data_IF_839437461119
#
_entry.id   IF_839437461119
#
_cell.length_a   1.000
_cell.length_b   1.000
_cell.length_c   1.000
_cell.angle_alpha   90.00
_cell.angle_beta   90.00
_cell.angle_gamma   90.00
#
_symmetry.space_group_name_H-M   'P 1'
#
loop_
_entity.id
_entity.type
_entity.pdbx_description
1 polymer ?
#
# COMPACT_ATOMS: atom_id res chain seq x y z
N UNK A 1 4.96 -7.65 -12.17
CA UNK A 1 3.87 -7.96 -11.18
C UNK A 1 4.25 -7.28 -10.22
N UNK A 2 3.39 -6.39 -9.83
CA UNK A 2 3.45 -5.28 -8.07
C UNK A 2 3.58 -6.23 -7.42
N UNK A 3 4.67 -5.82 -6.35
CA UNK A 3 5.12 -6.49 -5.18
C UNK A 3 5.12 -5.64 -4.34
N UNK A 4 4.62 -5.72 -3.01
CA UNK A 4 4.33 -4.99 -2.08
C UNK A 4 4.99 -5.29 -0.80
N UNK A 5 5.22 -4.72 -0.17
CA UNK A 5 5.79 -4.69 1.76
C UNK A 5 4.73 -3.93 2.26
N UNK A 6 4.00 -5.37 3.06
CA UNK A 6 3.05 -4.80 3.99
C UNK A 6 2.83 -5.28 5.19
N UNK A 7 2.74 -4.47 6.33
CA UNK A 7 2.30 -4.85 7.72
C UNK A 7 0.66 -5.00 7.83
N UNK A 8 0.69 -6.39 8.59
CA UNK A 8 -1.01 -6.70 8.37
C UNK A 8 -1.16 -7.75 9.04
N UNK A 9 -2.26 -8.25 8.42
CA UNK A 9 -2.65 -9.93 8.83
C UNK A 9 -3.74 -10.37 7.35
N UNK A 10 -3.59 -12.03 7.38
CA UNK A 10 -4.15 -12.71 6.51
C UNK A 10 -6.22 -12.21 6.66
N UNK A 11 -6.30 -12.16 5.59
CA UNK A 11 -7.91 -12.80 5.96
C UNK A 11 -8.67 -13.75 5.20
N UNK A 12 -9.20 -14.21 5.34
CA UNK A 12 -9.72 -15.98 5.01
C UNK A 12 -10.10 -15.39 3.87
N UNK A 13 -10.71 -16.11 2.72
CA UNK A 13 -11.68 -16.26 1.83
C UNK A 13 -12.92 -16.29 2.29
N UNK A 14 -12.67 -16.65 3.07
CA UNK A 14 -14.71 -17.77 3.71
C UNK A 14 -14.79 -16.63 4.22
N UNK A 15 -14.20 -15.70 5.43
CA UNK A 15 -14.48 -14.38 6.25
C UNK A 15 -14.87 -13.17 5.03
N UNK A 16 -13.96 -13.09 4.48
CA UNK A 16 -14.18 -11.74 3.08
C UNK A 16 -16.00 -12.40 2.74
N UNK A 17 -16.07 -13.29 2.00
CA UNK A 17 -17.34 -14.10 1.64
C UNK A 17 -18.41 -13.80 2.00
N UNK A 18 -18.56 -13.85 3.88
CA UNK A 18 -19.42 -13.53 5.10
C UNK A 18 -19.39 -12.13 5.16
N UNK A 19 -18.20 -11.42 5.01
CA UNK A 19 -18.25 -10.06 4.97
C UNK A 19 -18.95 -9.89 4.06
N UNK A 20 -19.14 -9.12 2.84
CA UNK A 20 -19.43 -8.92 1.61
C UNK A 20 -20.69 -8.85 1.77
N UNK A 21 -21.33 -10.61 1.91
CA UNK A 21 -22.72 -11.18 2.01
C UNK A 21 -23.53 -10.37 3.32
N UNK A 22 -22.94 -9.79 4.45
CA UNK A 22 -23.35 -9.97 5.81
C UNK A 22 -23.77 -7.92 5.39
N UNK A 23 -22.71 -7.20 4.77
CA UNK A 23 -22.90 -6.21 4.40
C UNK A 23 -23.59 -5.83 3.73
N UNK A 24 -23.97 -6.55 2.35
CA UNK A 24 -24.83 -6.19 1.15
C UNK A 24 -23.86 -5.55 0.14
N UNK A 25 -22.35 -5.58 -0.10
CA UNK A 25 -21.84 -5.40 -0.75
C UNK A 25 -21.93 -5.46 -2.34
N UNK A 26 -22.57 -5.06 -3.01
CA UNK A 26 -22.89 -5.61 -4.64
C UNK A 26 -21.90 -5.25 -5.07
N UNK A 27 -20.94 -3.94 -5.11
CA UNK A 27 -20.34 -3.84 -5.89
C UNK A 27 -18.60 -4.64 -5.67
N UNK A 28 -18.92 -5.48 -4.82
CA UNK A 28 -17.66 -6.42 -3.78
C UNK A 28 -17.65 -7.80 -4.84
N UNK A 29 -16.44 -7.87 -5.16
CA UNK A 29 -15.97 -9.14 -5.39
C UNK A 29 -15.24 -9.83 -4.70
N UNK A 30 -15.41 -10.74 -3.41
CA UNK A 30 -15.56 -11.09 -2.62
C UNK A 30 -13.73 -12.09 -3.00
N UNK A 31 -13.94 -12.45 -4.27
CA UNK A 31 -13.05 -13.39 -4.88
C UNK A 31 -11.66 -12.74 -5.24
N UNK A 32 -11.72 -11.08 -5.95
CA UNK A 32 -10.75 -10.09 -6.06
C UNK A 32 -11.01 -8.81 -5.55
N UNK A 33 -10.50 -8.83 -3.74
CA UNK A 33 -10.75 -7.56 -3.28
C UNK A 33 -9.87 -5.98 -3.69
N UNK A 34 -8.88 -6.25 -4.58
CA UNK A 34 -7.88 -5.58 -5.17
C UNK A 34 -8.59 -4.59 -6.24
N UNK A 35 -9.66 -5.26 -6.97
CA UNK A 35 -10.13 -4.22 -7.92
C UNK A 35 -10.88 -3.16 -7.65
N UNK A 36 -10.66 -1.83 -8.32
CA UNK A 36 -11.05 -0.78 -7.38
C UNK A 36 -12.24 -0.82 -7.27
N UNK A 37 -13.27 -1.07 -7.79
CA UNK A 37 -14.66 -1.12 -7.44
C UNK A 37 -14.54 -1.46 -5.84
N UNK A 38 -14.57 -3.19 -6.00
CA UNK A 38 -14.47 -4.11 -5.09
C UNK A 38 -13.27 -3.32 -3.29
N UNK A 39 -12.61 -2.81 -3.92
CA UNK A 39 -11.57 -2.64 -3.18
C UNK A 39 -12.08 -0.97 -2.02
N UNK A 40 -12.67 -0.11 -2.78
CA UNK A 40 -13.42 0.95 -2.47
C UNK A 40 -14.56 0.42 -1.92
N UNK A 41 -15.65 -0.38 -2.11
CA UNK A 41 -16.67 -0.62 -1.48
C UNK A 41 -16.37 -1.23 -0.81
N UNK A 42 -15.24 -1.94 -0.14
CA UNK A 42 -15.19 -2.91 1.53
C UNK A 42 -14.70 -1.77 1.92
N UNK A 43 -13.65 -0.81 1.38
CA UNK A 43 -12.94 0.59 2.50
C UNK A 43 -13.65 1.27 2.56
N UNK A 44 -14.76 1.98 2.29
CA UNK A 44 -15.96 2.74 2.58
C UNK A 44 -16.84 2.19 3.60
N UNK A 45 -17.38 1.05 3.50
CA UNK A 45 -17.78 -0.15 4.45
C UNK A 45 -17.17 0.07 5.79
N UNK A 46 -15.72 -0.38 5.70
CA UNK A 46 -15.00 -0.16 6.85
C UNK A 46 -15.37 1.07 7.55
N UNK A 47 -14.92 2.38 6.98
CA UNK A 47 -15.21 3.65 7.56
C UNK A 47 -16.26 3.90 7.98
N UNK A 48 -16.92 3.27 7.80
CA UNK A 48 -18.83 3.37 8.10
C UNK A 48 -19.30 2.40 9.45
N UNK A 49 -18.73 1.53 9.40
CA UNK A 49 -18.69 -0.07 10.50
C UNK A 49 -17.93 0.14 11.29
N UNK A 50 -16.86 0.51 11.34
CA UNK A 50 -15.75 0.77 12.30
C UNK A 50 -15.44 2.21 12.82
N UNK A 51 -15.98 2.58 13.67
CA UNK A 51 -16.09 3.95 14.55
C UNK A 51 -14.69 4.49 14.60
N UNK A 52 -14.06 3.90 15.06
CA UNK A 52 -12.43 3.32 15.85
C UNK A 52 -10.99 3.85 14.96
N UNK A 53 -11.83 3.35 13.39
CA UNK A 53 -10.49 3.93 12.32
C UNK A 53 -10.33 5.20 12.66
N UNK A 54 -8.85 5.75 12.06
CA UNK A 54 -8.40 6.81 12.41
C UNK A 54 -8.50 7.28 10.80
N UNK A 55 -9.14 9.11 11.30
CA UNK A 55 -9.54 9.71 10.03
C UNK A 55 -8.16 10.37 9.21
N UNK A 56 -7.53 9.40 8.25
CA UNK A 56 -6.68 9.79 7.69
C UNK A 56 -7.28 10.62 6.19
N UNK A 57 -6.24 12.04 6.86
CA UNK A 57 -6.49 13.23 5.41
C UNK A 57 -5.92 12.60 4.27
N UNK A 58 -6.08 12.57 3.04
CA UNK A 58 -5.35 12.50 2.29
C UNK A 58 -3.90 13.59 2.30
N UNK A 59 -2.95 12.67 2.62
CA UNK A 59 -1.35 13.37 2.86
C UNK A 59 -1.40 13.66 1.30
N UNK A 60 -1.24 15.28 1.24
CA UNK A 60 -0.81 16.31 0.27
C UNK A 60 0.68 15.18 -0.02
N UNK A 61 0.44 14.83 -1.28
CA UNK A 61 1.43 14.19 -2.16
C UNK A 61 2.30 14.94 -1.50
N UNK A 62 3.90 14.83 -0.44
CA UNK A 62 4.91 15.52 -0.47
C UNK A 62 5.08 15.78 -2.22
N UNK A 63 4.83 17.23 -2.44
CA UNK A 63 5.40 17.73 -3.88
C UNK A 63 6.81 17.88 -3.22
N UNK A 64 7.19 17.11 -4.56
CA UNK A 64 8.94 17.25 -4.81
C UNK A 64 9.05 18.74 -5.46
N UNK A 65 9.57 19.91 -5.06
CA UNK A 65 9.49 20.80 -5.34
C UNK A 65 9.27 21.24 -6.72
N UNK A 66 8.66 21.28 -7.49
CA UNK A 66 8.28 21.17 -9.03
C UNK A 66 9.00 22.40 -9.26
N UNK A 67 10.74 22.33 -10.42
CA UNK A 67 11.02 23.10 -11.01
C UNK A 67 10.93 24.46 -11.18
N UNK A 68 11.03 25.76 -10.68
CA UNK A 68 10.46 26.97 -10.89
C UNK A 68 11.74 27.49 -11.47
N UNK A 69 12.04 27.57 -12.72
CA UNK A 69 13.35 28.35 -13.00
C UNK A 69 12.65 30.07 -13.01
N UNK A 70 13.96 30.90 -12.85
CA UNK A 70 13.71 32.03 -13.62
C UNK A 70 15.26 32.42 -14.53
N UNK A 71 14.70 32.86 -15.40
CA UNK A 71 15.61 33.39 -16.70
C UNK A 71 17.04 34.11 -15.96
N UNK A 72 17.55 34.27 -17.22
CA UNK A 72 19.10 33.83 -17.16
C UNK A 72 20.42 34.93 -16.35
N UNK A 73 21.23 34.70 -15.44
CA UNK A 73 22.05 35.57 -14.70
C UNK A 73 23.58 34.58 -15.10
N UNK A 74 23.87 35.03 -16.33
CA UNK A 74 25.56 35.07 -16.03
C UNK A 74 26.27 35.42 -14.28
N UNK A 75 27.08 34.27 -13.39
CA UNK A 75 28.42 34.85 -13.07
C UNK A 75 28.95 33.57 -12.03
N UNK A 76 29.92 32.82 -12.62
CA UNK A 76 31.07 32.41 -12.27
C UNK A 76 31.15 31.63 -11.01
N UNK A 77 31.52 30.30 -11.53
CA UNK A 77 32.32 29.05 -11.05
C UNK A 77 32.62 29.34 -9.13
N UNK A 78 32.47 28.24 -8.19
CA UNK A 78 33.29 27.49 -7.53
C UNK A 78 32.92 25.93 -8.11
N UNK A 79 33.51 25.30 -8.21
CA UNK A 79 33.42 23.97 -9.06
C UNK A 79 34.07 23.34 -7.64
N UNK A 80 33.11 22.16 -7.01
CA UNK A 80 33.32 21.49 -5.94
C UNK A 80 33.17 20.33 -6.94
N UNK A 81 33.91 19.48 -7.59
CA UNK A 81 34.26 18.25 -8.35
C UNK A 81 33.19 16.96 -7.54
N UNK A 82 31.94 16.81 -7.32
CA UNK A 82 32.04 14.92 -7.67
C UNK A 82 31.54 14.43 -8.55
N UNK A 83 32.47 14.34 -9.73
CA UNK A 83 32.32 13.87 -11.35
C UNK A 83 32.10 12.00 -10.80
N UNK A 84 30.01 11.85 -10.58
CA UNK A 84 29.94 10.27 -11.12
C UNK A 84 30.34 10.09 -12.36
N UNK A 85 31.76 8.87 -12.51
CA UNK A 85 31.71 9.08 -13.56
C UNK A 85 31.47 8.20 -14.45
N UNK A 86 30.49 7.35 -14.13
CA UNK A 86 29.24 6.82 -15.03
C UNK A 86 27.83 7.06 -13.97
N UNK A 87 26.43 7.31 -14.78
CA UNK A 87 25.28 6.72 -14.06
C UNK A 87 24.68 6.28 -13.41
N UNK A 88 25.87 4.61 -13.18
CA UNK A 88 25.89 3.70 -12.36
C UNK A 88 26.38 3.66 -10.96
N UNK A 89 26.97 5.53 -10.93
CA UNK A 89 27.48 5.62 -10.14
C UNK A 89 27.30 6.55 -8.90
N UNK A 90 25.55 6.66 -8.91
CA UNK A 90 24.09 7.57 -8.32
C UNK A 90 23.88 5.78 -7.78
N UNK A 91 24.23 5.66 -6.42
CA UNK A 91 23.22 5.05 -5.62
C UNK A 91 22.22 5.16 -5.11
N UNK A 92 21.51 6.16 -5.93
CA UNK A 92 19.75 6.68 -5.18
C UNK A 92 19.23 5.53 -6.00
N UNK A 93 18.19 5.74 -4.98
CA UNK A 93 16.82 4.48 -5.33
C UNK A 93 16.20 5.72 -6.09
N UNK A 94 15.66 5.07 -7.41
CA UNK A 94 14.78 5.93 -8.19
C UNK A 94 13.95 5.64 -7.80
N UNK A 95 12.70 6.52 -8.32
CA UNK A 95 11.25 6.60 -7.72
C UNK A 95 10.65 5.57 -8.44
N UNK A 96 9.23 5.39 -7.99
CA UNK A 96 8.63 4.64 -8.13
C UNK A 96 8.17 5.02 -9.67
N UNK A 97 7.97 3.90 -10.14
CA UNK A 97 7.54 4.16 -12.23
C UNK A 97 6.30 4.03 -12.08
N UNK A 98 5.27 3.89 -10.95
CA UNK A 98 3.77 3.58 -11.28
C UNK A 98 3.16 4.96 -10.35
N UNK A 99 2.21 6.01 -10.85
CA UNK A 99 1.69 6.80 -9.86
C UNK A 99 0.94 6.17 -9.10
N UNK A 100 0.79 6.55 -7.89
CA UNK A 100 -0.27 6.09 -6.95
C UNK A 100 -1.47 5.63 -6.88
N UNK A 101 -1.94 6.59 -8.28
CA UNK A 101 -3.84 7.11 -8.59
C UNK A 101 -3.80 5.71 -9.72
N UNK A 102 -2.16 5.30 -10.17
CA UNK A 102 -2.45 4.13 -11.48
C UNK A 102 -2.38 2.67 -10.72
N UNK A 103 -1.85 2.55 -9.70
CA UNK A 103 -1.95 1.50 -8.63
C UNK A 103 -3.26 1.04 -7.65
N UNK A 104 -3.56 -0.14 -7.68
CA UNK A 104 -4.71 -0.76 -7.39
C UNK A 104 -4.75 -0.54 -5.87
N UNK A 105 -3.81 -0.93 -5.16
CA UNK A 105 -3.46 -0.94 -3.72
C UNK A 105 -3.53 0.93 -3.37
N UNK A 106 -2.38 1.65 -4.07
CA UNK A 106 -2.39 2.80 -3.41
C UNK A 106 -3.37 3.94 -3.99
N UNK A 107 -4.11 3.44 -4.91
CA UNK A 107 -5.13 4.52 -5.10
C UNK A 107 -6.09 4.80 -4.13
N UNK A 108 -6.29 4.19 -3.45
CA UNK A 108 -7.12 4.28 -1.79
C UNK A 108 -5.84 4.83 -1.02
N UNK A 109 -5.63 5.91 -0.83
CA UNK A 109 -4.64 6.68 0.34
C UNK A 109 -5.61 7.21 1.30
N UNK A 110 -6.72 7.64 0.67
CA UNK A 110 -7.56 7.96 1.98
C UNK A 110 -7.85 7.20 3.29
N UNK A 111 -7.85 5.52 2.78
CA UNK A 111 -8.11 4.93 3.77
C UNK A 111 -6.88 4.73 5.01
N UNK A 112 -6.86 4.55 6.40
CA UNK A 112 -5.97 3.78 6.94
C UNK A 112 -6.15 2.09 6.88
N UNK A 113 -6.90 1.74 5.84
CA UNK A 113 -6.33 0.42 5.80
C UNK A 113 -6.25 0.07 4.47
N UNK A 114 -5.38 -1.07 4.04
CA UNK A 114 -5.25 -0.91 2.30
C UNK A 114 -5.64 -2.75 2.21
N UNK A 115 -6.03 -3.60 1.25
CA UNK A 115 -6.31 -4.49 0.85
C UNK A 115 -5.34 -4.89 -0.18
N UNK A 116 -4.61 -5.85 -0.18
CA UNK A 116 -4.06 -6.71 -0.73
C UNK A 116 -4.16 -7.83 -1.45
N UNK A 117 -3.93 -8.38 -2.36
CA UNK A 117 -4.42 -9.93 -2.93
C UNK A 117 -3.01 -10.36 -3.57
N UNK A 118 -2.98 -11.89 -3.16
CA UNK A 118 -1.96 -12.93 -4.02
C UNK A 118 -2.84 -13.32 -5.14
N UNK A 119 -2.06 -13.16 -6.46
CA UNK A 119 -1.99 -13.36 -7.71
C UNK A 119 -0.71 -13.97 -8.63
N UNK A 120 -1.06 -14.91 -9.49
CA UNK A 120 -0.18 -15.81 -10.28
C UNK A 120 -0.86 -15.81 -11.30
N UNK A 121 -0.59 -15.35 -12.58
CA UNK A 121 -0.65 -15.83 -14.19
C UNK A 121 -0.52 -17.14 -14.10
N UNK A 122 0.33 -17.59 -13.71
CA UNK A 122 1.00 -19.17 -14.51
C UNK A 122 -0.02 -20.23 -13.37
N UNK A 123 -0.66 -19.92 -12.29
CA UNK A 123 -1.41 -20.54 -11.70
C UNK A 123 -2.65 -20.40 -11.93
N UNK A 124 -2.86 -22.13 -12.90
CA UNK A 124 -4.15 -22.72 -13.32
C UNK A 124 -4.66 -23.59 -12.21
N UNK A 125 -4.37 -23.76 -11.34
CA UNK A 125 -5.08 -24.96 -10.22
C UNK A 125 -6.20 -24.53 -9.80
N UNK A 126 -5.85 -23.07 -9.24
CA UNK A 126 -7.16 -22.35 -8.24
C UNK A 126 -7.28 -21.45 -8.78
N UNK A 127 -8.22 -20.61 -8.67
CA UNK A 127 -9.43 -19.25 -9.06
C UNK A 127 -8.98 -18.25 -8.26
N UNK A 128 -8.55 -18.18 -6.81
CA UNK A 128 -8.41 -17.76 -5.81
C UNK A 128 -7.73 -18.16 -4.46
N UNK A 129 -6.66 -16.96 -4.69
CA UNK A 129 -6.00 -17.54 -3.05
C UNK A 129 -6.61 -17.31 -1.60
N UNK A 130 -6.30 -18.85 -1.13
CA UNK A 130 -6.88 -18.81 0.33
C UNK A 130 -7.31 -17.75 1.22
N UNK A 131 -6.33 -16.36 1.27
CA UNK A 131 -6.71 -15.39 1.92
C UNK A 131 -6.11 -14.04 1.26
N UNK A 132 -6.99 -13.28 1.23
CA UNK A 132 -6.49 -11.96 1.31
C UNK A 132 -5.58 -11.13 2.38
N UNK A 133 -5.01 -10.00 2.04
CA UNK A 133 -4.13 -8.94 2.90
C UNK A 133 -4.76 -8.17 3.49
N UNK A 134 -5.17 -8.15 4.72
CA UNK A 134 -5.58 -6.61 5.64
C UNK A 134 -4.42 -5.96 6.00
N UNK A 135 -3.99 -4.91 5.49
CA UNK A 135 -2.98 -4.04 6.05
C UNK A 135 -3.01 -2.27 6.46
N UNK A 136 -2.06 -2.09 7.66
CA UNK A 136 -2.23 -0.60 7.91
C UNK A 136 -1.37 0.18 7.30
N UNK A 137 -0.18 -0.62 7.02
CA UNK A 137 1.05 0.41 5.78
C UNK A 137 1.28 -0.61 4.70
N UNK A 138 1.61 -0.34 3.83
CA UNK A 138 1.41 -0.76 2.16
C UNK A 138 3.06 0.02 1.74
N UNK A 139 3.67 -0.32 0.86
CA UNK A 139 4.96 0.32 -0.04
C UNK A 139 4.57 -0.66 -1.14
N UNK A 140 5.07 -0.11 -2.12
CA UNK A 140 5.39 -1.37 -3.73
C UNK A 140 6.46 -1.10 -3.55
N UNK A 141 7.04 -2.46 -4.02
CA UNK A 141 8.24 -2.39 -4.38
C UNK A 141 8.61 -2.51 -6.01
N UNK A 142 9.18 -1.51 -6.51
CA UNK A 142 9.39 -1.66 -8.24
C UNK A 142 10.83 -2.85 -8.17
N UNK A 143 11.92 -2.31 -7.23
CA UNK A 143 12.92 -3.05 -8.16
C UNK A 143 13.43 -3.35 -6.67
N UNK A 144 13.46 -2.92 -5.68
CA UNK A 144 13.91 -2.99 -4.07
C UNK A 144 13.79 -2.52 -2.88
N UNK A 145 13.24 -2.98 -1.79
CA UNK A 145 13.25 -2.27 -0.14
C UNK A 145 13.95 -2.85 0.66
N UNK A 146 14.70 -1.44 1.70
CA UNK A 146 15.13 -2.17 2.62
C UNK A 146 14.14 -2.48 3.68
N UNK A 147 14.03 -3.65 3.99
CA UNK A 147 13.28 -4.08 4.91
C UNK A 147 12.78 -3.42 6.65
N UNK A 148 14.21 -3.72 6.99
CA UNK A 148 14.68 -2.76 8.39
C UNK A 148 14.48 -1.68 8.22
N UNK A 149 14.77 -1.04 6.96
CA UNK A 149 14.48 0.83 7.35
C UNK A 149 13.22 0.69 7.40
N UNK A 150 12.31 0.06 6.40
CA UNK A 150 10.50 0.49 6.46
C UNK A 150 10.04 -0.23 7.69
N UNK A 151 10.48 -0.93 8.60
CA UNK A 151 9.76 -1.12 9.72
C UNK A 151 9.89 -0.17 10.82
N UNK A 152 11.66 0.27 10.59
CA UNK A 152 11.78 1.53 11.28
C UNK A 152 10.71 2.77 11.36
N UNK A 153 10.53 2.82 10.02
CA UNK A 153 9.92 4.27 9.22
C UNK A 153 8.35 3.79 10.05
N UNK A 154 7.72 2.80 10.04
CA UNK A 154 6.44 2.42 10.28
C UNK A 154 6.32 2.25 11.77
N UNK A 155 7.47 1.91 12.70
CA UNK A 155 7.43 2.28 13.48
C UNK A 155 7.57 3.88 14.34
N UNK A 156 8.48 4.37 13.57
CA UNK A 156 7.95 5.90 13.87
C UNK A 156 7.22 6.84 13.67
N UNK A 157 6.74 6.30 12.46
CA UNK A 157 4.76 6.87 12.08
C UNK A 157 4.21 6.22 13.17
N UNK A 158 3.70 5.11 13.85
CA UNK A 158 2.84 4.47 14.68
C UNK A 158 2.75 5.34 16.18
N UNK A 159 4.39 5.78 15.99
CA UNK A 159 4.96 6.29 17.69
C UNK A 159 4.16 7.91 17.20
N UNK A 160 4.36 8.56 15.99
CA UNK A 160 4.04 9.85 15.87
C UNK A 160 2.26 10.04 15.99
N UNK A 161 1.67 8.89 15.28
CA UNK A 161 0.46 9.06 15.23
C UNK A 161 -0.11 9.37 16.36
N UNK A 162 0.57 8.13 17.47
CA UNK A 162 -0.67 7.53 18.74
C UNK A 162 -2.02 7.20 18.45
N UNK A 163 -2.39 6.39 17.62
CA UNK A 163 -3.05 6.14 16.99
C UNK A 163 -3.98 4.90 18.04
N UNK A 164 -3.07 4.32 19.19
CA UNK A 164 -3.60 3.26 20.01
C UNK A 164 -3.59 1.67 18.96
N UNK A 165 -4.64 1.49 19.75
CA UNK A 165 -4.65 -0.10 19.30
C UNK A 165 -5.92 -0.74 18.40
N UNK A 166 -5.95 0.20 17.30
CA UNK A 166 -7.56 0.30 16.55
C UNK A 166 -7.34 -0.74 15.73
N UNK A 167 -5.82 -1.09 15.18
CA UNK A 167 -5.71 -1.75 13.61
C UNK A 167 -5.96 -3.58 14.90
N UNK A 168 -5.63 -3.59 15.93
CA UNK A 168 -5.82 -4.98 16.68
C UNK A 168 -7.14 -5.30 17.09
N UNK A 169 -7.91 -4.04 16.70
CA UNK A 169 -9.16 -4.49 17.08
C UNK A 169 -9.79 -5.16 15.67
N UNK A 170 -9.71 -4.29 14.75
CA UNK A 170 -10.16 -4.68 13.22
C UNK A 170 -9.54 -5.90 13.02
N UNK A 171 -8.60 -6.38 13.19
CA UNK A 171 -7.88 -7.73 12.94
C UNK A 171 -9.09 -8.49 13.85
N UNK A 172 -9.54 -8.62 15.25
CA UNK A 172 -10.17 -9.31 15.91
C UNK A 172 -11.63 -9.31 15.41
N UNK A 173 -12.02 -8.09 14.96
CA UNK A 173 -13.38 -8.81 14.31
C UNK A 173 -13.54 -8.71 12.82
N UNK A 174 -12.07 -9.00 11.84
CA UNK A 174 -12.91 -9.06 11.04
C UNK A 174 -12.31 -11.18 10.55
N UNK A 175 -11.14 -11.29 11.56
CA UNK A 175 -9.86 -12.73 11.14
C UNK A 175 -9.44 -12.49 12.84
N UNK A 176 -10.44 -12.81 14.11
CA UNK A 176 -9.94 -12.98 15.00
C UNK A 176 -8.89 -14.36 15.61
N UNK A 177 -7.37 -13.94 16.03
CA UNK A 177 -6.77 -14.61 16.41
C UNK A 177 -5.51 -14.72 14.97
N UNK A 178 -5.33 -14.29 13.90
CA UNK A 178 -4.36 -13.85 12.88
C UNK A 178 -3.36 -13.08 13.37
N UNK A 179 -2.43 -13.68 12.95
CA UNK A 179 -1.10 -12.88 13.46
C UNK A 179 -0.95 -11.89 12.64
N UNK A 180 -0.11 -10.32 12.89
CA UNK A 180 -0.21 -9.27 12.71
C UNK A 180 1.10 -9.49 12.22
N UNK A 181 2.09 -9.05 11.04
CA UNK A 181 2.82 -9.64 10.61
C UNK A 181 3.56 -8.56 9.48
N UNK A 182 4.77 -9.03 8.99
CA UNK A 182 5.14 -8.44 7.88
C UNK A 182 5.04 -9.12 6.72
N UNK A 183 3.98 -9.10 5.65
CA UNK A 183 4.47 -10.04 4.27
C UNK A 183 5.01 -9.11 3.09
N UNK A 184 5.53 -10.02 2.46
CA UNK A 184 5.75 -9.80 0.76
C UNK A 184 4.58 -10.43 -0.20
N UNK A 185 3.98 -9.35 -0.47
CA UNK A 185 2.65 -9.75 -1.63
C UNK A 185 3.40 -9.74 -2.66
N UNK A 186 2.47 -10.55 -3.46
CA UNK A 186 3.33 -10.70 -5.04
C UNK A 186 1.64 -10.22 -5.78
N UNK A 187 1.49 -10.33 -6.65
CA UNK A 187 0.11 -9.67 -7.42
C UNK A 187 0.51 -9.29 -8.84
N UNK A 188 0.64 -10.67 -9.82
CA UNK A 188 0.63 -10.39 -10.99
C UNK A 188 -0.55 -9.93 -11.92
N UNK A 189 -1.64 -9.52 -11.39
CA UNK A 189 -2.81 -8.88 -12.22
C UNK A 189 -2.29 -7.69 -12.70
N UNK A 190 -1.77 -7.10 -14.09
CA UNK A 190 -1.39 -6.44 -14.43
C UNK A 190 -2.72 -4.89 -14.59
N UNK A 191 -3.32 -6.26 -15.62
CA UNK A 191 -4.84 -5.63 -16.47
C UNK A 191 -5.79 -5.76 -16.31
N UNK A 192 -6.18 -5.91 -15.25
CA UNK A 192 -7.74 -6.45 -15.05
C UNK A 192 -8.61 -5.48 -14.12
#
# INVERSE_FOLDING_TARGET
MPTYLCHGFRWTRRMIRIFVILEDLDDAAPDWITGRHSSAAILERFGTKFDYLPQRLPQQQAEQPSEQGPGPQQKQATQDEKIAAHQDDDFSVPPSRVPDSEDSVLVHQWSPVKLLEEWDPEETSISARPFAYVADHVIRIDLSANVLEEMAKYEALVKERNEGSWFERLRDELQEGSPIEWYVVVNGDEER
#
